data_IF_899317653345
#
_entry.id   IF_899317653345
#
_cell.length_a   1.000
_cell.length_b   1.000
_cell.length_c   1.000
_cell.angle_alpha   90.00
_cell.angle_beta   90.00
_cell.angle_gamma   90.00
#
_symmetry.space_group_name_H-M   'P 1'
#
loop_
_entity.id
_entity.type
_entity.pdbx_description
1 polymer ?
#
# COMPACT_ATOMS: atom_id res chain seq x y z
N UNK A 1 15.64 16.74 -10.04
CA UNK A 1 15.37 16.23 -8.15
C UNK A 1 14.78 15.84 -8.00
N UNK A 2 14.19 14.39 -7.59
CA UNK A 2 12.82 13.79 -7.40
C UNK A 2 12.77 14.09 -6.07
N UNK A 3 11.42 14.84 -5.11
CA UNK A 3 11.65 15.16 -4.32
C UNK A 3 10.49 13.93 -3.31
N UNK A 4 11.28 12.86 -2.72
CA UNK A 4 10.92 11.72 -2.43
C UNK A 4 10.79 12.35 -0.42
N UNK A 5 9.50 11.71 -0.17
CA UNK A 5 8.98 11.93 0.94
C UNK A 5 9.00 10.75 1.30
N UNK A 6 9.35 9.78 2.89
CA UNK A 6 9.15 9.04 3.16
C UNK A 6 9.02 8.78 4.83
N UNK A 7 7.96 7.83 5.41
CA UNK A 7 7.20 7.73 6.63
C UNK A 7 7.11 6.71 6.69
N UNK A 8 6.85 6.33 8.41
CA UNK A 8 7.10 5.03 8.70
C UNK A 8 5.69 5.62 10.00
N UNK A 9 5.00 3.85 9.52
CA UNK A 9 3.43 4.44 10.25
C UNK A 9 2.79 3.00 10.70
N UNK A 10 2.94 2.91 11.64
CA UNK A 10 2.41 1.29 12.41
C UNK A 10 3.89 0.17 11.62
N UNK A 11 5.02 0.47 12.05
CA UNK A 11 6.11 0.07 11.27
C UNK A 11 6.04 -0.44 9.86
N UNK A 12 5.20 0.13 9.22
CA UNK A 12 5.29 0.40 7.52
C UNK A 12 5.81 1.11 7.02
N UNK A 13 6.23 1.03 6.55
CA UNK A 13 7.17 2.03 5.04
C UNK A 13 6.26 2.47 3.92
N UNK A 14 6.42 3.49 3.94
CA UNK A 14 5.93 4.04 2.54
C UNK A 14 6.49 5.29 2.34
N UNK A 15 6.54 5.46 1.03
CA UNK A 15 7.59 6.39 0.20
C UNK A 15 7.00 7.01 -1.03
N UNK A 16 6.71 7.87 -1.13
CA UNK A 16 5.94 9.09 -1.62
C UNK A 16 7.00 10.16 -2.56
N UNK A 17 6.71 9.70 -4.16
CA UNK A 17 7.46 10.92 -5.36
C UNK A 17 6.58 12.02 -5.38
N UNK A 18 6.88 13.27 -4.56
CA UNK A 18 5.75 14.64 -4.52
C UNK A 18 5.72 15.00 -5.91
N UNK A 19 6.61 14.48 -6.91
CA UNK A 19 6.44 14.83 -8.39
C UNK A 19 5.52 14.40 -9.48
N UNK A 20 6.05 13.04 -9.36
CA UNK A 20 4.82 12.04 -9.83
C UNK A 20 3.96 11.48 -9.22
N UNK A 21 3.50 12.00 -7.92
CA UNK A 21 2.48 11.53 -6.64
C UNK A 21 2.68 9.96 -6.98
N UNK A 22 3.65 9.24 -7.40
CA UNK A 22 3.82 7.82 -6.73
C UNK A 22 3.94 7.74 -5.46
N UNK A 23 3.75 6.76 -5.04
CA UNK A 23 4.12 6.05 -4.11
C UNK A 23 4.04 3.79 -3.62
N UNK A 24 5.24 3.83 -2.89
CA UNK A 24 5.61 2.24 -2.42
C UNK A 24 5.29 2.62 -0.86
N UNK A 25 4.84 1.67 -0.69
CA UNK A 25 4.38 0.85 0.66
C UNK A 25 5.21 -0.36 0.82
N UNK A 26 5.45 -0.78 1.78
CA UNK A 26 6.14 -1.70 2.60
C UNK A 26 5.12 -2.02 3.65
N UNK A 27 4.15 -3.16 3.68
CA UNK A 27 3.43 -3.77 4.19
C UNK A 27 3.70 -4.95 5.11
N UNK A 28 2.95 -4.75 6.04
CA UNK A 28 2.79 -5.97 7.25
C UNK A 28 1.37 -6.47 7.47
N UNK A 29 -0.02 -6.01 6.63
CA UNK A 29 -1.20 -5.63 6.45
C UNK A 29 -1.66 -7.39 6.49
N UNK A 30 -1.79 -8.11 7.91
CA UNK A 30 -2.63 -9.44 7.64
C UNK A 30 -4.18 -9.28 6.69
N UNK A 31 -4.22 -9.96 5.40
CA UNK A 31 -5.46 -10.57 5.08
C UNK A 31 -5.81 -11.97 5.47
N UNK A 32 -7.35 -11.92 5.81
CA UNK A 32 -7.85 -13.28 6.09
C UNK A 32 -7.90 -14.17 4.57
N UNK A 33 -7.31 -14.91 3.91
CA UNK A 33 -7.45 -15.16 2.84
C UNK A 33 -6.64 -16.89 2.38
N UNK A 34 -7.57 -18.00 2.90
CA UNK A 34 -7.09 -19.32 3.00
C UNK A 34 -6.36 -19.71 1.48
N UNK A 35 -6.81 -19.37 0.69
CA UNK A 35 -7.43 -19.27 -0.61
C UNK A 35 -5.82 -18.31 -2.07
N UNK A 36 -4.85 -18.53 -1.29
CA UNK A 36 -3.61 -18.05 -2.01
C UNK A 36 -2.42 -19.39 -1.72
N UNK A 37 -2.18 -20.28 -2.75
CA UNK A 37 -1.25 -21.06 -2.93
C UNK A 37 0.21 -20.79 -2.90
N UNK A 38 0.80 -19.63 -3.54
CA UNK A 38 1.97 -19.48 -3.87
C UNK A 38 2.42 -18.82 -2.71
N UNK A 39 3.71 -18.42 -2.09
CA UNK A 39 4.27 -17.64 -1.31
C UNK A 39 4.45 -16.27 -1.33
N UNK A 40 4.44 -15.96 -2.49
CA UNK A 40 4.55 -14.53 -3.06
C UNK A 40 2.95 -14.44 -3.95
N UNK A 41 2.98 -13.23 -4.04
CA UNK A 41 1.94 -13.64 -5.43
C UNK A 41 1.52 -12.05 -5.70
N UNK A 42 1.66 -11.33 -6.60
CA UNK A 42 1.78 -10.17 -7.41
C UNK A 42 -0.24 -10.28 -8.25
N UNK A 43 -0.67 -8.83 -7.50
CA UNK A 43 -1.87 -8.52 -8.23
C UNK A 43 -2.19 -7.17 -8.64
N UNK A 44 -1.90 -7.28 -9.81
CA UNK A 44 -2.82 -6.05 -10.51
C UNK A 44 -4.15 -5.81 -9.70
N UNK A 45 -4.78 -4.27 -9.00
CA UNK A 45 -5.66 -4.02 -8.85
C UNK A 45 -5.78 -3.19 -9.23
N UNK A 46 -6.95 -2.52 -9.78
CA UNK A 46 -7.51 -0.90 -10.01
C UNK A 46 -8.14 -0.54 -9.02
N UNK A 47 -8.28 -0.21 -8.06
CA UNK A 47 -8.87 0.39 -6.85
C UNK A 47 -8.35 1.79 -6.85
N UNK A 48 -9.09 2.60 -6.82
CA UNK A 48 -9.68 3.88 -7.40
C UNK A 48 -9.99 5.01 -6.25
N UNK A 49 -10.04 5.81 -5.60
CA UNK A 49 -10.93 6.78 -4.79
C UNK A 49 -10.22 8.10 -5.02
N UNK A 50 -10.87 9.29 -4.14
CA UNK A 50 -10.42 10.37 -4.11
C UNK A 50 -9.56 10.66 -3.41
N UNK A 51 -8.64 9.79 -2.84
CA UNK A 51 -7.50 10.05 -2.72
C UNK A 51 -6.12 9.02 -3.13
N UNK A 52 -6.35 8.09 -3.85
CA UNK A 52 -5.54 7.31 -4.15
C UNK A 52 -5.73 6.65 -5.20
N UNK A 53 -5.33 5.80 -6.49
CA UNK A 53 -4.99 5.21 -6.96
C UNK A 53 -4.01 3.70 -6.70
N UNK A 54 -4.13 2.69 -6.40
CA UNK A 54 -3.64 1.76 -6.16
C UNK A 54 -3.82 0.57 -7.24
N UNK A 55 -2.69 -0.18 -7.76
CA UNK A 55 -2.22 -0.17 -9.28
C UNK A 55 -2.30 -1.77 -8.63
N UNK A 56 -1.20 -1.95 -7.68
CA UNK A 56 -0.44 -3.64 -7.51
C UNK A 56 -0.40 -3.34 -6.21
N UNK A 57 -0.36 -4.92 -5.80
CA UNK A 57 -0.41 -5.19 -4.06
C UNK A 57 0.48 -6.48 -4.44
N UNK A 58 1.16 -6.56 -3.71
CA UNK A 58 2.56 -7.83 -3.00
C UNK A 58 1.65 -8.62 -2.43
N UNK A 59 1.21 -9.79 -2.33
CA UNK A 59 0.67 -10.65 -1.14
C UNK A 59 1.73 -11.76 -0.96
N UNK A 60 2.38 -11.94 0.71
CA UNK A 60 3.45 -12.66 0.77
C UNK A 60 2.49 -13.57 1.74
N UNK A 61 2.57 -14.90 1.02
CA UNK A 61 2.18 -15.86 2.14
C UNK A 61 3.02 -16.87 2.99
N UNK A 62 2.70 -16.73 4.70
CA UNK A 62 3.34 -17.80 5.13
C UNK A 62 2.44 -19.35 5.88
N UNK A 63 3.40 -19.89 6.43
CA UNK A 63 2.74 -21.46 6.95
C UNK A 63 1.60 -21.10 7.59
N UNK A 64 1.20 -20.05 7.88
CA UNK A 64 -0.13 -19.67 9.02
C UNK A 64 -0.69 -18.67 8.86
N UNK A 65 -0.65 -17.64 7.95
CA UNK A 65 -0.78 -16.28 7.81
C UNK A 65 -0.64 -15.78 6.13
N UNK A 66 -1.28 -15.06 6.04
CA UNK A 66 -1.39 -14.11 4.54
C UNK A 66 -0.83 -12.73 4.70
N UNK A 67 -0.32 -12.04 4.13
CA UNK A 67 -0.51 -10.48 4.32
C UNK A 67 0.03 -9.58 2.88
N UNK A 68 -0.35 -9.01 2.94
CA UNK A 68 -0.02 -7.63 2.00
C UNK A 68 1.32 -7.11 2.19
N UNK A 69 2.29 -7.29 1.80
CA UNK A 69 3.25 -7.24 2.17
C UNK A 69 4.40 -5.79 1.18
N UNK A 70 3.41 -5.32 0.05
CA UNK A 70 3.82 -4.40 -0.79
C UNK A 70 2.68 -3.78 -1.41
N UNK A 71 2.26 -2.16 -1.50
CA UNK A 71 1.23 -1.67 -2.70
C UNK A 71 2.12 -0.56 -3.38
N UNK A 72 1.64 -0.53 -4.82
CA UNK A 72 2.12 0.66 -5.03
C UNK A 72 0.82 1.73 -5.86
N UNK A 73 1.29 3.00 -6.07
CA UNK A 73 0.21 3.03 -6.95
C UNK A 73 0.46 5.03 -6.95
N UNK A 74 -0.47 5.83 -7.39
CA UNK A 74 -0.66 7.42 -7.24
C UNK A 74 -1.52 7.95 -5.86
N UNK A 75 -0.80 8.94 -5.94
CA UNK A 75 -1.86 9.94 -4.95
C UNK A 75 -2.22 10.88 -5.50
N UNK A 76 -3.77 11.20 -5.45
CA UNK A 76 -4.40 12.36 -6.21
C UNK A 76 -4.46 13.28 -5.59
N UNK A 77 -4.10 13.46 -3.95
CA UNK A 77 -3.87 14.87 -3.29
C UNK A 77 -2.67 14.87 -3.22
N UNK A 78 -2.25 16.36 -2.40
CA UNK A 78 -0.94 16.77 -2.15
C UNK A 78 -0.68 16.55 -0.84
N UNK A 79 0.36 15.63 -0.72
CA UNK A 79 1.18 15.15 0.84
C UNK A 79 2.15 16.32 1.30
N UNK A 80 1.45 16.77 2.45
CA UNK A 80 2.18 17.92 2.91
C UNK A 80 3.04 17.51 4.41
N UNK A 81 2.53 16.46 5.21
CA UNK A 81 2.72 16.28 6.51
C UNK A 81 2.94 14.64 6.40
N UNK A 82 2.61 14.47 7.45
CA UNK A 82 2.40 12.95 8.10
C UNK A 82 1.33 12.54 9.00
N UNK A 83 0.19 13.43 8.87
CA UNK A 83 -1.15 13.24 8.59
C UNK A 83 -1.73 13.09 7.38
N UNK A 84 -1.44 13.41 6.50
CA UNK A 84 -1.66 13.45 4.88
C UNK A 84 -1.43 11.90 4.69
N UNK A 85 -0.27 11.55 4.82
CA UNK A 85 0.11 9.88 4.75
C UNK A 85 -0.77 9.25 5.46
N UNK A 86 -0.65 9.31 6.56
CA UNK A 86 -1.43 7.97 7.12
C UNK A 86 -3.29 7.69 6.79
N UNK A 87 -3.87 9.51 6.18
CA UNK A 87 -5.03 8.87 4.95
C UNK A 87 -5.35 8.41 4.22
N UNK A 88 -3.63 8.60 3.69
CA UNK A 88 -3.62 7.23 2.31
C UNK A 88 -2.83 6.06 2.74
N UNK A 89 -2.35 5.64 3.95
CA UNK A 89 -2.55 4.37 4.74
C UNK A 89 -3.54 3.61 5.14
N UNK A 90 -4.79 4.59 5.33
CA UNK A 90 -5.65 4.10 6.10
C UNK A 90 -6.61 3.64 4.80
N UNK A 91 -6.46 4.21 3.58
CA UNK A 91 -7.13 3.77 2.20
C UNK A 91 -6.75 2.45 1.91
N UNK A 92 -5.03 2.17 2.00
CA UNK A 92 -4.83 0.87 1.68
C UNK A 92 -4.93 -0.34 3.22
N UNK A 93 -4.94 -0.03 3.93
CA UNK A 93 -6.04 -0.63 4.84
C UNK A 93 -7.19 -1.21 4.61
N UNK A 94 -7.91 -0.63 4.03
CA UNK A 94 -9.51 -0.52 3.92
C UNK A 94 -9.57 -1.59 2.76
N UNK A 95 -8.73 -1.26 1.79
CA UNK A 95 -8.27 -2.15 0.45
C UNK A 95 -7.72 -3.60 0.77
N UNK A 96 -6.92 -3.43 1.71
CA UNK A 96 -6.64 -5.51 2.05
C UNK A 96 -7.78 -5.97 2.93
N UNK A 97 -8.60 -5.22 3.49
CA UNK A 97 -9.97 -5.57 4.25
C UNK A 97 -10.15 -6.43 3.23
N UNK A 98 -10.74 -6.06 2.08
CA UNK A 98 -11.75 -6.92 0.82
C UNK A 98 -11.09 -7.84 0.31
N UNK A 99 -9.52 -8.57 0.47
CA UNK A 99 -8.83 -9.24 -0.40
C UNK A 99 -8.90 -10.67 0.27
#
# INVERSE_FOLDING_TARGET
>A
MSELLRFEIDKNYFVVDLKTKAFYADLSIKINNDKIEDRITYREINFENDIVKVIKLVICKTSLNAYICGASGYIKMDIKDFNDAVKVYRVIEDVAKVI
#
